data_IF_215561617697
#
_entry.id   IF_215561617697
#
_cell.length_a   1.000
_cell.length_b   1.000
_cell.length_c   1.000
_cell.angle_alpha   90.00
_cell.angle_beta   90.00
_cell.angle_gamma   90.00
#
_symmetry.space_group_name_H-M   'P 1'
#
loop_
_entity.id
_entity.type
_entity.pdbx_description
1 polymer ?
#
# COMPACT_ATOMS: atom_id res chain seq x y z
N UNK A 1 15.77 -39.59 14.13
CA UNK A 1 16.30 -38.31 13.76
C UNK A 1 14.91 -37.52 13.29
N UNK A 2 13.74 -37.16 14.05
CA UNK A 2 12.33 -36.87 13.27
C UNK A 2 13.12 -35.07 12.82
N UNK A 3 13.04 -35.27 11.58
CA UNK A 3 12.87 -33.79 10.81
C UNK A 3 11.43 -33.57 10.52
N UNK A 4 11.26 -32.39 11.44
CA UNK A 4 9.98 -31.70 11.22
C UNK A 4 10.21 -31.53 9.33
N UNK A 5 9.38 -31.47 8.36
CA UNK A 5 8.57 -31.19 7.43
C UNK A 5 9.17 -29.36 7.86
N UNK A 6 9.72 -28.86 7.00
CA UNK A 6 10.27 -27.33 6.76
C UNK A 6 8.27 -27.12 6.73
N UNK A 7 8.36 -25.82 7.46
CA UNK A 7 6.78 -25.25 7.43
C UNK A 7 7.05 -24.34 6.30
N UNK A 8 6.06 -24.59 5.12
CA UNK A 8 5.84 -23.51 3.96
C UNK A 8 5.79 -22.31 4.69
N UNK A 9 6.41 -21.32 4.34
CA UNK A 9 6.08 -19.54 4.81
C UNK A 9 4.63 -19.67 4.67
N UNK A 10 4.49 -18.85 5.60
CA UNK A 10 2.46 -19.13 5.97
C UNK A 10 2.29 -17.80 5.35
N UNK A 11 1.14 -17.54 4.87
CA UNK A 11 0.65 -15.95 4.06
C UNK A 11 1.11 -14.98 5.24
N UNK A 12 1.70 -13.51 4.99
CA UNK A 12 1.09 -12.43 5.93
C UNK A 12 0.04 -12.34 6.45
N UNK A 13 0.19 -11.76 7.46
CA UNK A 13 -1.43 -11.24 8.06
C UNK A 13 -1.68 -10.41 7.21
N UNK A 14 -1.41 -9.82 6.61
CA UNK A 14 -1.10 -8.15 6.19
C UNK A 14 -1.28 -8.15 4.57
N UNK A 15 -2.82 -7.99 4.37
CA UNK A 15 -2.68 -7.64 2.46
C UNK A 15 -3.18 -6.16 2.16
N UNK A 16 -2.78 -6.14 0.68
CA UNK A 16 -3.08 -4.91 0.26
C UNK A 16 -5.11 -5.15 -0.51
N UNK A 17 -5.85 -3.83 -0.39
CA UNK A 17 -7.02 -4.20 -1.44
C UNK A 17 -6.79 -3.12 -2.17
N UNK A 18 -6.81 -3.17 -3.44
CA UNK A 18 -6.74 -2.13 -4.29
C UNK A 18 -8.29 -1.70 -4.95
N UNK A 19 -9.11 -0.82 -4.56
CA UNK A 19 -10.16 -0.74 -5.15
C UNK A 19 -10.50 -0.15 -6.61
N UNK A 20 -10.80 -0.93 -7.68
CA UNK A 20 -11.22 -0.25 -9.16
C UNK A 20 -12.73 -0.68 -8.87
N UNK A 21 -12.76 0.49 -10.28
CA UNK A 21 -14.12 0.78 -10.43
C UNK A 21 -15.09 -0.77 -10.77
N UNK A 22 -14.27 -1.68 -11.47
CA UNK A 22 -15.08 -2.55 -11.77
C UNK A 22 -15.80 -3.83 -10.57
N UNK A 23 -15.23 -3.34 -9.44
CA UNK A 23 -15.08 -4.57 -8.42
C UNK A 23 -16.65 -4.32 -7.62
N UNK A 24 -17.04 -3.05 -8.46
CA UNK A 24 -18.37 -2.99 -8.10
C UNK A 24 -19.52 -4.19 -8.52
N UNK A 25 -19.36 -4.85 -9.09
CA UNK A 25 -19.64 -5.99 -9.99
C UNK A 25 -20.23 -7.53 -9.23
N UNK A 26 -19.12 -7.54 -8.03
CA UNK A 26 -18.75 -8.20 -7.11
C UNK A 26 -20.60 -8.02 -6.25
N UNK A 27 -20.95 -9.24 -5.84
CA UNK A 27 -22.17 -9.15 -5.20
C UNK A 27 -21.56 -8.94 -3.48
N UNK A 28 -22.60 -8.54 -2.66
CA UNK A 28 -22.31 -8.53 -1.39
C UNK A 28 -22.35 -10.00 -0.80
N UNK A 29 -22.54 -11.31 -1.41
CA UNK A 29 -22.55 -12.62 -0.89
C UNK A 29 -20.78 -13.00 -1.34
N UNK A 30 -20.82 -12.49 -2.67
CA UNK A 30 -19.21 -12.71 -3.36
C UNK A 30 -18.18 -12.10 -2.25
N UNK A 31 -18.89 -10.84 -1.78
CA UNK A 31 -17.70 -10.41 -0.78
C UNK A 31 -17.51 -10.70 0.09
N UNK A 32 -18.73 -11.51 0.80
CA UNK A 32 -18.62 -12.17 1.84
C UNK A 32 -17.67 -13.34 2.38
N UNK A 33 -17.69 -14.01 0.80
CA UNK A 33 -16.88 -15.01 0.43
C UNK A 33 -15.23 -14.41 0.74
N UNK A 34 -14.54 -13.71 -0.04
CA UNK A 34 -13.66 -13.05 -0.25
C UNK A 34 -13.16 -13.05 1.52
N UNK A 35 -14.23 -11.89 2.05
CA UNK A 35 -13.77 -11.61 3.34
C UNK A 35 -13.85 -13.09 4.28
N UNK A 36 -14.51 -14.18 4.37
CA UNK A 36 -14.41 -15.22 5.20
C UNK A 36 -12.79 -15.94 4.61
N UNK A 37 -12.75 -16.09 3.40
CA UNK A 37 -11.87 -16.47 2.57
C UNK A 37 -10.19 -16.32 3.35
N UNK A 38 -10.10 -14.63 3.30
CA UNK A 38 -8.86 -13.76 3.74
C UNK A 38 -8.64 -14.29 4.87
N UNK A 39 -9.73 -14.04 6.25
CA UNK A 39 -9.66 -14.94 7.48
C UNK A 39 -9.33 -16.34 7.78
N UNK A 40 -9.78 -16.84 7.11
CA UNK A 40 -9.56 -18.53 6.65
C UNK A 40 -7.66 -18.89 6.49
N UNK A 41 -7.56 -17.82 5.78
CA UNK A 41 -5.96 -17.89 4.86
C UNK A 41 -4.96 -17.53 6.07
N UNK A 42 -5.37 -16.65 6.98
CA UNK A 42 -4.59 -15.68 8.26
C UNK A 42 -4.52 -14.76 8.23
N UNK A 43 -5.30 -13.76 7.03
CA UNK A 43 -5.21 -12.82 7.11
C UNK A 43 -6.10 -11.79 8.62
N UNK A 44 -5.22 -10.70 9.44
CA UNK A 44 -6.00 -10.08 10.18
C UNK A 44 -6.35 -8.56 9.93
N UNK A 45 -5.22 -8.04 8.66
CA UNK A 45 -5.39 -6.65 8.73
C UNK A 45 -5.20 -6.47 7.19
N UNK A 46 -6.10 -5.71 6.32
CA UNK A 46 -6.49 -5.12 5.22
C UNK A 46 -5.71 -3.69 5.10
N UNK A 47 -5.19 -3.32 3.99
CA UNK A 47 -4.72 -1.91 3.64
C UNK A 47 -5.19 -1.69 2.55
N UNK A 48 -6.37 -0.75 2.38
CA UNK A 48 -7.31 -0.26 1.37
C UNK A 48 -6.38 0.49 0.88
N UNK A 49 -6.12 0.41 -0.29
CA UNK A 49 -5.00 1.73 -1.51
C UNK A 49 -5.51 2.83 -1.19
N UNK A 50 -7.12 3.07 -1.43
CA UNK A 50 -7.63 4.65 -1.50
C UNK A 50 -9.34 4.05 -1.21
N UNK A 51 -9.66 5.11 -0.84
CA UNK A 51 -11.13 5.54 -0.96
C UNK A 51 -11.79 6.25 -1.52
N UNK A 52 -10.90 7.52 -2.18
CA UNK A 52 -11.23 9.00 -3.32
C UNK A 52 -9.91 8.64 -4.11
N UNK A 53 -10.43 8.35 -5.30
CA UNK A 53 -9.61 7.98 -6.64
C UNK A 53 -10.21 9.31 -7.33
N UNK A 54 -8.89 10.35 -7.86
CA UNK A 54 -9.73 11.56 -8.78
C UNK A 54 -10.99 11.96 -7.84
N UNK A 55 -12.22 11.96 -8.64
CA UNK A 55 -13.23 12.32 -8.53
C UNK A 55 -13.85 11.25 -8.69
N UNK A 56 -13.68 9.76 -8.05
CA UNK A 56 -14.15 8.61 -8.14
C UNK A 56 -14.12 8.12 -6.02
N UNK A 57 -15.23 8.17 -5.60
CA UNK A 57 -15.47 8.19 -3.95
C UNK A 57 -16.02 6.65 -4.22
N UNK A 58 -15.99 6.12 -5.18
CA UNK A 58 -17.03 4.71 -5.10
C UNK A 58 -18.22 4.69 -4.88
N UNK A 59 -18.96 5.45 -5.01
CA UNK A 59 -20.70 5.45 -4.25
C UNK A 59 -20.27 6.16 -3.16
N UNK A 60 -19.46 6.95 -2.31
CA UNK A 60 -19.64 6.86 -1.62
C UNK A 60 -20.20 6.36 0.07
N UNK A 61 -20.73 7.29 1.06
CA UNK A 61 -21.00 6.38 2.66
C UNK A 61 -22.31 4.79 2.23
N UNK A 62 -22.73 5.29 1.36
CA UNK A 62 -23.95 4.28 0.87
C UNK A 62 -23.28 3.32 -0.18
N UNK A 63 -22.20 3.45 -0.90
CA UNK A 63 -21.57 2.61 -2.09
C UNK A 63 -21.05 1.43 -1.79
N UNK A 64 -20.63 0.33 -2.71
CA UNK A 64 -20.54 -0.55 -2.84
C UNK A 64 -19.34 -0.68 -2.06
N UNK A 65 -17.87 0.07 -1.68
CA UNK A 65 -16.63 0.20 -1.43
C UNK A 65 -17.43 -0.07 0.25
N UNK A 66 -17.74 1.05 0.51
CA UNK A 66 -17.98 1.67 2.09
C UNK A 66 -18.65 0.55 2.70
N UNK A 67 -19.83 -0.52 1.89
CA UNK A 67 -20.23 -1.47 2.60
C UNK A 67 -19.49 -2.74 2.18
N UNK A 68 -18.72 -3.05 1.14
CA UNK A 68 -18.07 -4.09 1.47
C UNK A 68 -16.82 -3.91 2.47
N UNK A 69 -16.56 -2.82 2.92
CA UNK A 69 -15.12 -2.52 3.67
C UNK A 69 -16.02 -2.60 5.26
N UNK A 70 -17.52 -2.17 5.58
CA UNK A 70 -17.80 -2.83 6.43
C UNK A 70 -18.04 -4.22 6.83
N UNK A 71 -18.68 -5.04 5.78
CA UNK A 71 -18.38 -6.60 5.64
C UNK A 71 -17.01 -6.91 6.80
N UNK A 72 -15.63 -6.33 6.03
CA UNK A 72 -14.80 -6.87 6.40
C UNK A 72 -14.24 -6.65 7.61
N UNK A 73 -14.71 -5.47 8.14
CA UNK A 73 -15.16 -5.06 9.93
C UNK A 73 -15.81 -6.47 10.46
N UNK A 74 -16.75 -6.79 9.73
CA UNK A 74 -17.87 -7.77 10.61
C UNK A 74 -16.83 -9.05 10.84
N UNK A 75 -16.23 -9.46 9.63
CA UNK A 75 -15.64 -10.60 9.60
C UNK A 75 -14.50 -10.64 10.83
N UNK A 76 -14.09 -9.47 11.19
CA UNK A 76 -12.74 -9.77 11.86
C UNK A 76 -11.77 -8.87 11.65
N UNK A 77 -11.65 -8.63 10.46
CA UNK A 77 -10.66 -8.16 9.82
C UNK A 77 -10.35 -6.46 10.46
N UNK A 78 -8.88 -6.25 10.65
CA UNK A 78 -8.90 -4.76 11.02
C UNK A 78 -8.65 -4.23 9.95
N UNK A 79 -8.88 -3.09 9.47
CA UNK A 79 -8.64 -1.64 8.74
C UNK A 79 -7.82 -1.02 8.67
N UNK A 80 -6.61 -0.46 7.62
CA UNK A 80 -6.13 0.15 7.36
C UNK A 80 -6.59 1.17 6.30
N UNK A 81 -7.43 1.88 6.45
CA UNK A 81 -7.80 3.18 5.28
C UNK A 81 -7.29 3.65 4.28
N UNK A 82 -6.90 3.31 3.04
CA UNK A 82 -6.34 4.64 2.06
C UNK A 82 -7.22 5.47 1.97
N UNK A 83 -6.50 6.98 1.91
CA UNK A 83 -7.18 8.40 1.22
C UNK A 83 -7.30 8.65 -0.01
N UNK A 84 -7.08 10.07 0.06
CA UNK A 84 -6.93 10.46 -1.98
C UNK A 84 -6.02 10.38 -2.26
N UNK A 85 -5.81 9.51 -3.16
CA UNK A 85 -5.32 9.26 -4.67
C UNK A 85 -5.73 10.23 -5.86
N UNK A 86 -4.62 11.29 -6.52
CA UNK A 86 -4.67 11.81 -7.53
C UNK A 86 -4.33 11.07 -8.86
N UNK A 87 -5.06 10.33 -9.26
CA UNK A 87 -4.22 9.49 -10.45
C UNK A 87 -3.42 10.11 -11.16
N UNK A 88 -3.23 11.11 -11.64
CA UNK A 88 -1.99 12.30 -12.11
C UNK A 88 -0.50 12.33 -11.52
N UNK A 89 -0.55 11.86 -10.03
CA UNK A 89 0.48 11.78 -8.99
C UNK A 89 1.69 11.40 -9.70
N UNK A 90 2.65 10.85 -10.74
CA UNK A 90 3.25 10.20 -10.78
C UNK A 90 3.63 11.31 -12.11
N UNK A 91 2.56 11.73 -12.87
CA UNK A 91 2.98 12.80 -13.67
C UNK A 91 3.66 13.90 -13.25
N UNK A 92 2.42 14.58 -12.53
CA UNK A 92 2.58 16.15 -11.65
C UNK A 92 4.03 15.94 -10.68
N UNK A 93 4.34 15.24 -10.00
CA UNK A 93 5.54 14.62 -9.44
C UNK A 93 6.73 14.83 -10.70
N UNK A 94 6.99 14.47 -11.71
CA UNK A 94 7.83 14.29 -12.38
C UNK A 94 8.23 15.97 -13.64
N UNK A 95 6.71 16.39 -13.48
CA UNK A 95 6.92 17.57 -14.17
C UNK A 95 6.93 18.72 -13.30
N UNK A 96 7.02 19.26 -12.37
CA UNK A 96 7.12 19.82 -10.70
C UNK A 96 8.66 19.75 -10.46
N UNK A 97 8.66 21.40 -10.25
CA UNK A 97 10.32 21.72 -9.47
C UNK A 97 9.74 21.50 -8.00
N UNK A 98 11.00 21.60 -7.29
CA UNK A 98 10.92 21.38 -5.99
C UNK A 98 10.35 22.39 -5.57
N UNK A 99 9.96 23.93 -5.53
CA UNK A 99 9.40 24.43 -5.32
C UNK A 99 7.70 24.62 -5.15
N UNK A 100 7.51 24.02 -6.64
CA UNK A 100 6.33 23.35 -6.72
C UNK A 100 5.52 22.09 -6.10
N UNK A 101 6.30 21.37 -5.69
CA UNK A 101 6.33 20.23 -5.57
C UNK A 101 5.36 20.50 -3.51
N UNK A 102 5.59 21.38 -2.81
CA UNK A 102 5.25 22.17 -1.48
C UNK A 102 3.21 21.83 -1.67
N UNK A 103 3.01 23.32 -2.86
CA UNK A 103 1.71 23.48 -2.33
C UNK A 103 0.56 22.21 -3.18
N UNK A 104 0.97 21.26 -4.11
CA UNK A 104 0.59 20.08 -4.48
C UNK A 104 0.76 19.19 -3.24
N UNK A 105 1.85 18.67 -3.00
CA UNK A 105 1.64 17.73 -1.60
C UNK A 105 0.69 18.36 -0.46
N UNK A 106 0.75 19.66 0.23
CA UNK A 106 -0.29 20.56 0.58
C UNK A 106 -1.11 19.83 -0.04
N UNK A 107 -1.85 20.12 -0.94
CA UNK A 107 -3.06 19.70 -1.03
C UNK A 107 -3.97 18.85 -1.68
N UNK A 108 -3.08 17.55 -1.92
CA UNK A 108 -3.42 15.89 -1.52
C UNK A 108 -3.56 15.52 -0.16
N UNK A 109 -2.73 16.15 0.23
CA UNK A 109 -2.43 15.76 1.98
C UNK A 109 -3.61 16.86 2.47
N UNK A 110 -4.20 17.55 2.46
CA UNK A 110 -5.66 18.12 2.72
C UNK A 110 -6.71 17.58 2.00
N UNK A 111 -6.70 17.45 1.05
CA UNK A 111 -7.80 16.26 0.61
C UNK A 111 -7.35 14.64 1.26
N UNK A 112 -6.65 14.13 1.66
CA UNK A 112 -6.49 13.51 2.20
C UNK A 112 -7.20 13.06 3.88
N UNK A 113 -7.07 14.26 4.30
CA UNK A 113 -7.16 14.54 5.92
C UNK A 113 -8.77 15.09 5.77
N UNK A 114 -9.41 15.28 4.46
CA UNK A 114 -11.14 15.59 4.43
C UNK A 114 -11.05 14.18 4.61
N UNK A 115 -10.64 13.07 3.65
CA UNK A 115 -11.29 11.65 3.38
C UNK A 115 -11.18 10.93 4.31
N UNK A 116 -10.29 11.26 5.40
CA UNK A 116 -10.26 10.50 6.72
C UNK A 116 -11.19 10.88 7.56
N UNK A 117 -11.99 12.53 7.55
CA UNK A 117 -13.12 12.67 8.17
C UNK A 117 -14.24 12.09 7.94
N UNK A 118 -14.56 12.04 6.09
CA UNK A 118 -15.57 11.84 5.69
C UNK A 118 -15.65 9.40 5.77
N UNK A 119 -14.46 9.04 6.04
CA UNK A 119 -14.69 7.75 6.52
C UNK A 119 -14.92 7.32 7.95
N UNK A 120 -14.45 8.23 8.29
CA UNK A 120 -14.96 8.19 10.24
C UNK A 120 -16.42 8.44 10.16
N UNK A 121 -16.68 9.24 9.79
CA UNK A 121 -18.04 10.04 10.22
C UNK A 121 -19.22 9.80 9.21
N UNK A 122 -18.87 9.60 8.17
CA UNK A 122 -20.03 9.34 7.09
C UNK A 122 -20.12 7.88 6.75
N UNK A 123 -18.79 7.05 6.83
CA UNK A 123 -19.37 5.89 5.81
C UNK A 123 -18.77 5.24 6.87
N UNK A 124 -18.81 5.66 8.37
CA UNK A 124 -18.90 4.68 9.43
C UNK A 124 -17.90 3.40 9.65
N UNK A 125 -16.89 3.42 9.27
CA UNK A 125 -15.81 2.42 9.28
C UNK A 125 -15.04 2.81 10.58
N UNK A 126 -14.70 1.55 11.03
CA UNK A 126 -13.68 1.24 12.25
C UNK A 126 -12.56 1.29 11.84
N UNK A 127 -11.69 1.78 11.73
CA UNK A 127 -10.64 2.09 11.20
C UNK A 127 -9.13 2.08 12.03
N UNK A 128 -8.46 1.50 11.78
CA UNK A 128 -7.21 1.42 12.90
C UNK A 128 -5.96 1.99 12.19
N UNK A 129 -5.88 2.58 11.33
CA UNK A 129 -5.08 3.73 11.04
C UNK A 129 -5.61 4.22 9.21
N UNK A 130 -4.30 4.99 8.88
CA UNK A 130 -4.83 5.64 8.04
C UNK A 130 -3.71 5.14 6.52
N UNK A 131 -4.37 5.42 5.72
CA UNK A 131 -2.96 5.12 4.56
C UNK A 131 -2.77 5.55 3.43
N UNK A 132 -1.90 6.41 3.38
CA UNK A 132 -1.40 7.70 2.06
C UNK A 132 -0.97 7.44 1.39
N UNK A 133 -1.88 6.96 -0.20
CA UNK A 133 -1.60 6.51 -0.87
C UNK A 133 -0.83 6.87 -2.28
N UNK A 134 0.35 7.98 -1.90
CA UNK A 134 1.04 8.57 -2.71
C UNK A 134 2.45 8.12 -2.25
N UNK A 135 2.55 7.01 -3.23
CA UNK A 135 3.68 6.62 -3.25
C UNK A 135 5.28 7.36 -3.05
N UNK A 136 6.13 6.95 -2.34
CA UNK A 136 7.41 7.65 -1.93
C UNK A 136 8.99 6.79 -3.07
N UNK A 137 9.07 6.85 -4.06
CA UNK A 137 9.74 6.33 -4.82
C UNK A 137 11.19 7.18 -5.13
N UNK A 138 12.48 6.95 -5.19
CA UNK A 138 13.45 7.78 -5.07
C UNK A 138 13.85 7.93 -6.42
N UNK A 139 12.99 7.70 -7.31
CA UNK A 139 12.94 8.91 -8.79
C UNK A 139 13.06 10.56 -8.55
N UNK A 140 11.05 10.48 -7.75
CA UNK A 140 10.53 11.62 -7.63
C UNK A 140 11.09 12.07 -6.06
N UNK A 141 11.68 11.73 -5.61
CA UNK A 141 12.23 12.21 -4.21
C UNK A 141 14.02 11.74 -4.06
N UNK A 142 14.16 11.54 -5.50
CA UNK A 142 16.02 11.71 -5.26
C UNK A 142 16.80 12.83 -4.61
N UNK A 143 16.03 14.37 -4.82
CA UNK A 143 16.64 15.22 -3.97
C UNK A 143 16.35 15.44 -2.48
N UNK A 144 17.64 15.55 -1.88
CA UNK A 144 16.89 15.79 -0.07
C UNK A 144 15.73 16.67 0.21
N UNK A 145 15.94 18.00 -0.60
CA UNK A 145 14.74 18.89 0.09
C UNK A 145 13.45 18.47 -0.61
N UNK A 146 13.27 17.62 -1.53
CA UNK A 146 11.73 17.31 -1.75
C UNK A 146 11.56 15.93 -1.02
N UNK A 147 12.76 14.91 -0.64
CA UNK A 147 12.28 14.50 0.67
C UNK A 147 12.37 14.56 2.00
N UNK A 148 12.61 15.88 2.30
CA UNK A 148 12.47 16.93 3.69
C UNK A 148 10.79 17.51 3.41
N UNK A 149 10.30 17.74 2.55
CA UNK A 149 9.38 18.81 1.88
C UNK A 149 7.99 17.27 2.17
N UNK A 150 8.65 16.55 1.65
CA UNK A 150 6.82 15.31 1.67
C UNK A 150 6.95 14.72 3.34
N UNK A 151 8.42 14.40 3.74
CA UNK A 151 8.42 14.38 5.15
C UNK A 151 7.93 15.05 6.25
N UNK A 152 7.89 16.16 6.09
CA UNK A 152 7.47 17.45 6.65
C UNK A 152 5.81 17.38 6.84
N UNK A 153 5.28 17.16 5.65
CA UNK A 153 3.92 17.20 5.09
C UNK A 153 3.13 16.15 5.64
N UNK A 154 3.94 14.77 5.75
CA UNK A 154 2.90 13.46 6.24
C UNK A 154 3.56 13.39 7.53
N UNK A 155 4.73 14.39 8.50
CA UNK A 155 4.70 14.11 9.58
C UNK A 155 3.19 15.19 10.55
N UNK A 156 2.80 16.47 9.98
CA UNK A 156 2.13 17.37 10.12
C UNK A 156 0.63 16.70 9.93
N UNK A 157 0.77 15.83 8.71
CA UNK A 157 -1.13 14.86 8.92
C UNK A 157 -1.06 13.90 9.47
N UNK A 158 0.05 13.39 10.02
CA UNK A 158 -0.26 12.33 11.10
C UNK A 158 -0.74 13.05 12.55
N UNK A 159 -0.43 13.91 12.26
CA UNK A 159 -0.39 15.33 13.83
C UNK A 159 -1.58 15.47 14.03
N UNK A 160 -2.66 15.27 12.67
CA UNK A 160 -4.09 15.44 12.74
C UNK A 160 -4.86 14.64 12.79
N UNK A 161 -4.25 13.25 12.39
CA UNK A 161 -5.10 11.95 12.04
C UNK A 161 -5.11 11.24 13.46
N UNK A 162 -6.59 10.64 13.70
CA UNK A 162 -7.16 10.04 14.84
C UNK A 162 -6.54 8.40 14.91
N UNK A 163 -5.26 7.91 14.30
CA UNK A 163 -5.04 6.61 13.92
C UNK A 163 -3.69 6.89 13.20
N UNK A 164 -2.68 5.89 13.62
CA UNK A 164 -1.19 6.00 12.67
C UNK A 164 -1.36 5.82 11.01
N UNK A 165 -0.57 6.59 10.81
CA UNK A 165 -0.50 6.75 9.43
C UNK A 165 0.47 5.72 8.72
N UNK A 166 0.22 5.08 7.79
CA UNK A 166 1.04 4.22 6.59
C UNK A 166 0.99 4.80 5.43
N UNK A 167 2.63 4.55 5.05
CA UNK A 167 3.03 4.89 4.10
C UNK A 167 3.79 3.93 2.99
N UNK A 168 3.60 3.84 1.65
CA UNK A 168 4.33 2.49 1.01
C UNK A 168 5.83 3.47 0.20
N UNK A 169 6.83 2.90 0.07
CA UNK A 169 7.55 3.14 -0.69
C UNK A 169 8.39 1.92 -1.83
N UNK A 170 9.24 2.51 -3.16
CA UNK A 170 9.64 1.67 -3.86
C UNK A 170 10.92 2.10 -4.02
N UNK A 171 11.78 1.66 -4.28
CA UNK A 171 13.46 2.00 -5.02
C UNK A 171 13.44 1.52 -6.33
N UNK A 172 14.01 2.56 -7.20
CA UNK A 172 14.30 2.33 -8.77
C UNK A 172 15.92 2.24 -8.71
N UNK A 173 16.29 2.66 -7.68
CA UNK A 173 18.15 2.61 -7.69
C UNK A 173 18.56 4.31 -7.74
N UNK A 174 18.01 4.79 -7.16
CA UNK A 174 18.43 6.42 -7.58
C UNK A 174 18.82 6.84 -6.13
N UNK A 175 18.64 6.34 -5.51
CA UNK A 175 19.31 6.31 -4.16
C UNK A 175 20.04 5.49 -3.74
N UNK A 176 21.19 5.64 -2.94
CA UNK A 176 22.15 4.14 -2.29
C UNK A 176 21.11 3.76 -1.66
N UNK A 177 21.30 2.11 -1.05
CA UNK A 177 20.97 1.58 0.08
C UNK A 177 20.54 2.40 1.07
N UNK A 178 21.94 2.54 1.46
CA UNK A 178 22.00 3.63 2.97
C UNK A 178 21.13 4.81 2.91
N UNK A 179 21.32 5.40 1.78
CA UNK A 179 20.43 6.95 1.52
C UNK A 179 18.68 6.31 1.78
N UNK A 180 18.51 5.92 1.27
CA UNK A 180 17.06 4.95 1.08
C UNK A 180 16.54 4.36 2.60
N UNK A 181 17.76 3.55 3.01
CA UNK A 181 16.90 3.35 4.50
C UNK A 181 17.37 3.86 5.09
N UNK A 182 17.89 5.07 5.35
CA UNK A 182 18.05 6.39 6.38
C UNK A 182 16.44 7.40 6.19
N UNK A 183 16.26 7.49 4.84
CA UNK A 183 14.75 8.49 4.97
C UNK A 183 14.19 7.74 5.38
N UNK A 184 13.63 6.24 5.05
CA UNK A 184 12.77 5.29 5.41
C UNK A 184 12.28 5.16 7.40
N UNK A 185 13.86 5.20 7.68
CA UNK A 185 13.71 5.45 9.06
C UNK A 185 13.44 6.79 9.92
N UNK A 186 13.68 7.81 9.05
CA UNK A 186 13.46 8.91 9.80
C UNK A 186 11.51 9.04 10.03
N UNK A 187 10.98 8.50 8.66
CA UNK A 187 9.67 8.49 8.32
C UNK A 187 9.25 7.56 9.89
N UNK A 188 9.75 6.76 10.11
CA UNK A 188 9.24 5.73 11.18
C UNK A 188 9.77 6.14 11.87
N UNK A 189 10.54 6.78 12.99
CA UNK A 189 10.96 7.71 14.10
C UNK A 189 9.88 8.37 14.41
N UNK A 190 8.83 9.16 13.25
CA UNK A 190 8.16 10.15 13.33
C UNK A 190 6.47 9.68 13.74
N UNK A 191 6.99 8.25 14.30
CA UNK A 191 5.78 7.56 14.46
C UNK A 191 4.64 7.11 12.63
N UNK A 192 5.30 6.91 11.56
CA UNK A 192 5.03 6.87 10.57
C UNK A 192 5.20 5.45 9.70
N UNK A 193 4.29 4.84 9.84
CA UNK A 193 4.66 3.25 9.43
C UNK A 193 4.72 3.27 7.57
N UNK A 194 5.93 2.74 7.54
CA UNK A 194 6.48 2.55 6.29
C UNK A 194 6.72 1.15 5.80
N UNK A 195 6.34 0.97 4.42
CA UNK A 195 6.15 -0.15 3.81
C UNK A 195 7.01 -0.33 2.35
N UNK A 196 8.06 -0.96 2.39
CA UNK A 196 8.96 -0.70 1.35
C UNK A 196 8.68 -2.23 0.67
N UNK A 197 8.15 -1.77 -0.48
CA UNK A 197 7.87 -2.71 -2.03
C UNK A 197 9.50 -3.46 -2.15
N UNK A 198 9.34 -4.94 -1.99
CA UNK A 198 10.60 -5.74 -2.90
C UNK A 198 11.13 -5.80 -3.87
N UNK A 199 9.83 -5.10 -5.00
CA UNK A 199 10.18 -5.39 -6.37
C UNK A 199 10.26 -6.94 -7.13
N UNK A 200 9.91 -7.61 -6.57
CA UNK A 200 10.19 -8.98 -7.68
C UNK A 200 8.98 -9.18 -8.37
N UNK A 201 7.96 -8.53 -8.44
CA UNK A 201 7.27 -8.43 -9.16
C UNK A 201 7.72 -7.46 -10.50
N UNK A 202 7.38 -6.48 -10.60
CA UNK A 202 7.81 -5.41 -11.35
C UNK A 202 9.61 -5.88 -11.79
N UNK A 203 10.27 -6.06 -11.12
CA UNK A 203 11.18 -6.85 -11.80
C UNK A 203 12.67 -5.41 -12.42
N UNK A 204 11.78 -4.13 -11.84
CA UNK A 204 12.92 -2.67 -12.53
C UNK A 204 14.34 -2.46 -11.49
N UNK A 205 14.61 -3.72 -11.62
CA UNK A 205 16.61 -3.52 -10.35
C UNK A 205 16.52 -5.39 -10.80
N UNK A 206 17.68 -5.44 -11.18
CA UNK A 206 18.40 -6.88 -11.30
C UNK A 206 17.98 -7.32 -9.02
N UNK A 207 17.83 -8.66 -9.70
CA UNK A 207 18.08 -9.23 -8.20
C UNK A 207 18.73 -9.05 -6.95
N UNK A 208 20.65 -8.99 -7.49
CA UNK A 208 21.27 -8.71 -6.63
C UNK A 208 21.08 -7.16 -5.90
N UNK A 209 20.47 -6.21 -6.31
CA UNK A 209 20.13 -4.86 -6.33
C UNK A 209 18.99 -4.63 -5.14
N UNK A 210 18.09 -5.56 -5.54
CA UNK A 210 16.95 -5.75 -4.50
C UNK A 210 17.57 -6.18 -3.25
N UNK A 211 18.04 -7.04 -3.58
CA UNK A 211 18.92 -8.00 -1.92
C UNK A 211 19.83 -6.83 -1.27
N UNK A 212 20.19 -5.95 -1.84
CA UNK A 212 21.03 -4.98 -1.65
C UNK A 212 20.36 -3.80 -0.51
N UNK A 213 18.81 -3.42 -1.34
CA UNK A 213 17.72 -2.66 -0.61
C UNK A 213 17.45 -3.19 0.60
N UNK A 214 17.17 -4.63 0.32
CA UNK A 214 16.16 -5.01 1.36
C UNK A 214 17.26 -4.85 2.45
N UNK A 215 18.57 -5.70 2.44
CA UNK A 215 19.18 -6.14 3.71
C UNK A 215 19.68 -4.31 4.71
N UNK A 216 19.47 -3.52 3.51
CA UNK A 216 20.18 -1.98 4.42
C UNK A 216 18.91 -1.78 5.17
N UNK A 217 17.50 -1.99 5.00
CA UNK A 217 16.33 -1.94 6.13
C UNK A 217 16.70 -2.56 7.09
N UNK A 218 16.12 -1.60 8.31
CA UNK A 218 15.86 -1.70 9.72
C UNK A 218 14.53 -2.76 9.85
N UNK A 219 14.37 -3.23 10.96
CA UNK A 219 13.34 -4.39 11.17
C UNK A 219 12.38 -3.95 11.49
N UNK A 220 11.76 -2.48 11.83
CA UNK A 220 10.69 -1.67 11.99
C UNK A 220 10.09 -1.35 10.43
N UNK A 221 11.15 -1.68 9.32
CA UNK A 221 10.14 -1.10 8.37
C UNK A 221 9.90 -2.51 7.74
N UNK A 222 8.51 -2.04 6.91
CA UNK A 222 7.19 -3.43 6.51
C UNK A 222 7.70 -3.84 5.36
N UNK A 223 7.68 -5.01 4.85
CA UNK A 223 8.20 -5.17 3.33
C UNK A 223 6.73 -5.88 2.83
N UNK A 224 6.64 -5.20 1.54
CA UNK A 224 5.38 -5.67 0.73
C UNK A 224 6.04 -6.51 -0.02
N UNK A 225 5.69 -7.88 -0.70
CA UNK A 225 5.48 -8.84 -1.07
C UNK A 225 4.56 -8.81 -2.08
N UNK A 226 4.72 -9.04 -3.69
CA UNK A 226 4.47 -8.67 -4.81
C UNK A 226 3.59 -10.19 -4.93
N UNK A 227 2.50 -10.13 -4.77
CA UNK A 227 1.53 -11.54 -5.35
C UNK A 227 1.41 -11.60 -6.83
N UNK A 228 2.04 -10.50 -7.46
CA UNK A 228 1.84 -10.61 -9.35
C UNK A 228 3.48 -10.92 -9.94
N UNK A 229 3.28 -10.83 -11.20
CA UNK A 229 4.33 -10.65 -11.93
C UNK A 229 3.81 -9.59 -12.97
N UNK A 230 4.69 -9.15 -13.56
CA UNK A 230 4.35 -7.76 -14.62
C UNK A 230 4.46 -8.29 -16.22
N UNK A 231 3.56 -8.67 -16.58
CA UNK A 231 3.93 -9.40 -17.93
C UNK A 231 3.71 -8.21 -19.19
N UNK A 232 3.24 -6.59 -19.19
CA UNK A 232 3.16 -5.55 -19.59
C UNK A 232 4.86 -4.95 -19.87
N UNK A 233 5.73 -4.16 -20.97
CA UNK A 233 6.21 -3.47 -20.85
C UNK A 233 6.45 -2.15 -20.36
N UNK A 234 7.57 -1.37 -19.77
CA UNK A 234 7.48 -0.35 -18.64
C UNK A 234 6.77 0.53 -19.03
N UNK A 235 6.55 1.20 -20.16
CA UNK A 235 5.85 2.07 -20.93
C UNK A 235 4.29 1.70 -21.70
N UNK A 236 4.47 0.69 -21.05
CA UNK A 236 2.52 -0.26 -21.82
C UNK A 236 1.44 0.37 -20.25
N UNK A 237 0.28 0.40 -20.69
CA UNK A 237 -0.90 0.25 -20.19
C UNK A 237 -0.83 -1.34 -19.14
N UNK A 238 -0.21 -0.77 -17.77
CA UNK A 238 0.01 -2.05 -16.47
C UNK A 238 -0.61 -3.45 -16.74
N UNK A 239 -0.31 -4.62 -17.05
CA UNK A 239 -0.65 -5.87 -16.49
C UNK A 239 0.07 -6.76 -15.90
N UNK A 240 -0.59 -7.66 -15.49
CA UNK A 240 0.06 -8.63 -14.69
C UNK A 240 -0.41 -9.43 -14.67
N UNK A 241 -0.02 -11.08 -13.51
CA UNK A 241 -0.40 -12.02 -13.53
C UNK A 241 -0.13 -12.45 -12.33
N UNK A 242 -0.75 -13.57 -11.55
CA UNK A 242 -0.87 -14.16 -9.92
C UNK A 242 0.72 -15.23 -10.39
N UNK A 243 1.41 -14.72 -9.42
CA UNK A 243 2.32 -15.22 -8.64
C UNK A 243 2.40 -15.60 -7.64
N UNK A 244 3.13 -16.87 -6.52
CA UNK A 244 3.77 -17.04 -5.59
C UNK A 244 4.83 -15.87 -4.93
N UNK A 245 4.39 -15.11 -4.07
CA UNK A 245 5.08 -14.11 -3.57
C UNK A 245 6.92 -14.80 -3.22
N UNK A 246 7.72 -13.73 -3.47
CA UNK A 246 9.08 -14.06 -2.72
C UNK A 246 8.64 -13.27 -1.25
N UNK A 247 9.27 -13.95 -0.49
CA UNK A 247 9.39 -13.65 0.95
C UNK A 247 10.72 -13.89 1.39
N UNK A 248 11.90 -14.30 0.36
CA UNK A 248 13.08 -13.85 0.97
C UNK A 248 13.96 -12.61 1.56
N UNK A 249 14.22 -12.55 2.49
CA UNK A 249 14.88 -11.31 2.81
C UNK A 249 14.24 -10.54 4.18
N UNK A 250 12.79 -11.48 4.44
CA UNK A 250 11.92 -10.72 5.08
C UNK A 250 12.18 -11.00 6.76
N UNK A 251 12.97 -11.65 7.44
CA UNK A 251 13.13 -12.17 8.19
C UNK A 251 12.91 -11.71 9.51
N UNK A 252 13.42 -10.37 9.87
CA UNK A 252 12.89 -9.61 10.95
C UNK A 252 11.77 -8.41 10.81
N UNK A 253 11.30 -8.63 9.22
CA UNK A 253 10.13 -7.16 9.16
C UNK A 253 8.42 -7.46 9.26
N UNK A 254 7.89 -6.93 9.71
CA UNK A 254 6.18 -6.97 9.36
C UNK A 254 6.18 -6.95 7.82
N UNK A 255 5.29 -7.53 7.84
CA UNK A 255 5.13 -8.03 5.96
C UNK A 255 3.72 -8.06 6.06
N UNK A 256 4.00 -7.42 4.38
CA UNK A 256 2.63 -7.44 3.66
C UNK A 256 2.54 -8.11 2.29
N UNK A 257 1.33 -8.69 1.96
CA UNK A 257 1.26 -9.27 0.25
C UNK A 257 0.27 -7.63 -0.42
N UNK A 258 0.94 -7.62 -1.67
CA UNK A 258 -0.02 -6.94 -2.81
C UNK A 258 -0.50 -8.13 -3.87
N UNK A 259 -1.42 -7.72 -4.01
CA UNK A 259 -2.34 -7.33 -3.35
C UNK A 259 -4.00 -8.38 -3.87
N UNK A 260 -4.88 -8.16 -3.27
CA UNK A 260 -5.83 -9.41 -3.09
C UNK A 260 -6.10 -9.92 -4.53
N UNK A 261 -6.79 -9.47 -5.30
CA UNK A 261 -6.88 -10.02 -6.73
C UNK A 261 -6.47 -10.78 -7.24
N UNK A 262 -4.86 -10.89 -6.86
CA UNK A 262 -3.92 -11.46 -7.29
C UNK A 262 -4.22 -12.81 -6.21
N UNK A 263 -4.43 -12.77 -5.57
CA UNK A 263 -4.94 -13.76 -4.15
C UNK A 263 -5.51 -14.88 -4.79
N UNK A 264 -5.51 -16.17 -4.61
CA UNK A 264 -6.08 -17.56 -5.08
C UNK A 264 -7.75 -17.56 -4.43
N UNK A 265 -8.04 -16.79 -3.58
CA UNK A 265 -9.41 -16.52 -2.59
C UNK A 265 -10.36 -14.91 -3.67
N UNK A 266 -8.87 -13.91 -3.85
CA UNK A 266 -9.63 -13.08 -4.71
C UNK A 266 -9.31 -12.93 -6.14
N UNK A 267 -9.17 -13.98 -6.88
CA UNK A 267 -9.36 -14.47 -8.03
C UNK A 267 -10.37 -13.85 -8.82
N UNK A 268 -11.78 -14.36 -8.48
CA UNK A 268 -12.85 -12.90 -9.10
C UNK A 268 -12.17 -11.53 -9.27
N UNK A 269 -11.96 -11.28 -8.70
CA UNK A 269 -11.90 -9.32 -8.72
C UNK A 269 -10.42 -9.04 -9.82
N UNK A 270 -9.90 -10.15 -10.23
CA UNK A 270 -8.38 -10.31 -11.37
C UNK A 270 -9.25 -10.29 -12.82
N UNK A 271 -10.68 -11.26 -12.64
CA UNK A 271 -11.19 -11.88 -14.34
C UNK A 271 -12.10 -10.85 -14.27
N UNK A 272 -12.54 -9.94 -13.66
CA UNK A 272 -13.49 -8.63 -14.00
C UNK A 272 -13.22 -7.56 -15.29
#
# INVERSE_FOLDING_TARGET
ANTRPAQASSMPETMFYQPVETDKNITPAQWQTIWQDSVKNGIKTVIVQWTSHGDNDFGGADGWLATTLRQANKNGLTLIIGLHMDPDYYARLSELDTAGTQPYLENQLGLSLHQANIVRTKWHIDAKGWYVPLELDDWNFQQKARRDIVSQQLRDLAGHLDAPLHVSSFSGGKLTPDAYAKWLSSLRQNNIYVWAQNGTGTRTLPQIARKAYLEALPCNIGIVLEAFKQTSAPSRKFTAVPTTPDASNTKCHPVSVFELRYLPWGAILHTQ
#
